data_IF_539989075043
#
_entry.id   IF_539989075043
#
_cell.length_a   1.000
_cell.length_b   1.000
_cell.length_c   1.000
_cell.angle_alpha   90.00
_cell.angle_beta   90.00
_cell.angle_gamma   90.00
#
_symmetry.space_group_name_H-M   'P 1'
#
loop_
_entity.id
_entity.type
_entity.pdbx_description
1 polymer ?
#
# COMPACT_ATOMS: atom_id res chain seq x y z
N UNK A 1 -37.81 -0.06 21.84
CA UNK A 1 -37.91 0.37 20.17
C UNK A 1 -36.78 0.63 20.24
N UNK A 2 -36.34 1.75 21.05
CA UNK A 2 -35.15 2.19 20.06
C UNK A 2 -33.46 1.54 20.46
N UNK A 3 -33.28 0.50 21.47
CA UNK A 3 -32.03 -0.11 21.02
C UNK A 3 -31.92 -0.97 19.45
N UNK A 4 -33.05 -1.16 19.42
CA UNK A 4 -33.34 -2.28 18.08
C UNK A 4 -33.07 -1.53 17.06
N UNK A 5 -33.20 -0.44 16.69
CA UNK A 5 -33.09 0.61 15.66
C UNK A 5 -31.67 1.17 15.65
N UNK A 6 -31.10 1.45 16.92
CA UNK A 6 -29.84 1.93 17.21
C UNK A 6 -28.20 0.88 16.68
N UNK A 7 -29.14 -0.62 17.09
CA UNK A 7 -28.19 -1.86 16.14
C UNK A 7 -27.93 -1.97 14.76
N UNK A 8 -29.48 -1.86 14.40
CA UNK A 8 -29.62 -1.69 12.72
C UNK A 8 -28.50 -0.82 12.53
N UNK A 9 -28.79 0.64 12.64
CA UNK A 9 -28.20 1.60 12.08
C UNK A 9 -26.66 1.46 12.22
N UNK A 10 -25.82 1.12 13.25
CA UNK A 10 -24.66 0.13 13.21
C UNK A 10 -23.81 -0.54 12.59
N UNK A 11 -25.37 -1.40 11.96
CA UNK A 11 -24.61 -2.85 11.24
C UNK A 11 -24.33 -2.30 10.12
N UNK A 12 -25.37 -1.08 9.83
CA UNK A 12 -25.68 -0.32 8.14
C UNK A 12 -24.18 -0.24 8.28
N UNK A 13 -23.80 0.74 9.19
CA UNK A 13 -22.37 1.59 9.27
C UNK A 13 -21.47 0.74 9.05
N UNK A 14 -21.47 0.03 10.03
CA UNK A 14 -20.07 -1.68 9.39
C UNK A 14 -19.91 -1.79 8.21
N UNK A 15 -21.27 -2.34 7.47
CA UNK A 15 -21.21 -2.65 6.04
C UNK A 15 -20.60 -1.69 5.08
N UNK A 16 -20.90 -0.52 5.58
CA UNK A 16 -20.60 0.52 4.58
C UNK A 16 -19.28 1.56 4.67
N UNK A 17 -18.52 1.22 5.93
CA UNK A 17 -17.09 1.08 6.23
C UNK A 17 -15.90 -0.11 5.39
N UNK A 18 -16.56 -1.07 5.42
CA UNK A 18 -16.44 -2.39 4.74
C UNK A 18 -16.23 -2.09 3.18
N UNK A 19 -17.09 -1.77 2.55
CA UNK A 19 -17.36 -1.41 1.23
C UNK A 19 -16.57 0.12 0.93
N UNK A 20 -16.32 0.85 1.63
CA UNK A 20 -15.23 2.00 1.70
C UNK A 20 -13.56 1.53 1.72
N UNK A 21 -13.43 0.33 2.39
CA UNK A 21 -12.15 -0.23 2.48
C UNK A 21 -11.88 -0.57 1.16
N UNK A 22 -12.72 -1.57 0.49
CA UNK A 22 -13.08 -2.32 -0.47
C UNK A 22 -12.49 -1.11 -1.48
N UNK A 23 -13.32 -0.32 -1.82
CA UNK A 23 -13.86 0.67 -2.85
C UNK A 23 -12.07 1.23 -2.85
N UNK A 24 -11.68 1.42 -2.15
CA UNK A 24 -10.13 2.03 -1.89
C UNK A 24 -9.12 2.09 -2.59
N UNK A 25 -9.31 0.49 -1.88
CA UNK A 25 -8.01 -0.65 -2.49
C UNK A 25 -8.59 -0.49 -4.02
N UNK A 26 -9.24 -1.22 -4.71
CA UNK A 26 -10.08 -1.57 -5.99
C UNK A 26 -9.65 0.37 -7.16
N UNK A 27 -9.77 1.25 -6.41
CA UNK A 27 -9.66 1.98 -6.90
C UNK A 27 -7.99 2.75 -7.22
N UNK A 28 -7.36 1.91 -6.71
CA UNK A 28 -5.92 2.08 -6.70
C UNK A 28 -5.54 2.20 -7.95
N UNK A 29 -5.14 3.65 -8.76
CA UNK A 29 -4.10 3.57 -9.89
C UNK A 29 -2.95 2.34 -10.28
N UNK A 30 -1.89 2.09 -9.16
CA UNK A 30 -0.90 1.36 -9.21
C UNK A 30 0.09 2.45 -8.72
N UNK A 31 0.44 3.70 -8.64
CA UNK A 31 1.48 4.74 -8.53
C UNK A 31 1.29 4.36 -6.56
N UNK A 32 2.80 4.32 -6.04
CA UNK A 32 3.00 4.24 -4.76
C UNK A 32 2.62 5.55 -4.48
N UNK A 33 2.14 6.74 -4.72
CA UNK A 33 1.75 7.94 -3.61
C UNK A 33 0.99 7.59 -3.69
N UNK A 34 -0.07 7.35 -4.72
CA UNK A 34 -1.93 7.35 -4.68
C UNK A 34 -2.39 5.93 -3.60
N UNK A 35 -1.22 4.94 -3.43
CA UNK A 35 -0.64 3.66 -2.33
C UNK A 35 -1.04 4.17 -1.43
N UNK A 36 0.24 5.10 -1.03
CA UNK A 36 0.33 5.78 0.27
C UNK A 36 -0.81 6.16 0.65
N UNK A 37 -2.30 7.15 0.24
CA UNK A 37 -2.92 7.70 0.19
C UNK A 37 -4.15 6.65 0.64
N UNK A 38 -4.29 5.29 0.32
CA UNK A 38 -5.09 4.71 0.53
C UNK A 38 -4.84 4.11 1.49
N UNK A 39 -3.51 3.60 2.16
CA UNK A 39 -2.98 3.08 2.89
C UNK A 39 -3.77 3.91 4.37
N UNK A 40 -3.09 5.62 4.73
CA UNK A 40 -4.12 6.34 5.43
C UNK A 40 -4.96 6.73 5.24
N UNK A 41 -5.79 7.07 4.30
CA UNK A 41 -7.69 6.40 4.79
C UNK A 41 -8.20 5.18 5.10
N UNK A 42 -7.79 4.02 4.66
CA UNK A 42 -7.70 2.63 4.77
C UNK A 42 -8.05 2.66 6.47
N UNK A 43 -6.47 3.43 7.16
CA UNK A 43 -6.23 3.16 8.56
C UNK A 43 -7.63 3.99 9.02
N UNK A 44 -8.31 5.12 8.81
CA UNK A 44 -9.40 5.37 9.32
C UNK A 44 -10.44 4.91 9.04
N UNK A 45 -10.62 4.12 8.24
CA UNK A 45 -12.06 3.26 8.03
C UNK A 45 -11.49 1.64 8.77
N UNK A 46 -10.50 1.51 9.09
CA UNK A 46 -10.40 0.47 10.41
C UNK A 46 -10.24 0.84 11.57
N UNK A 47 -10.49 2.15 12.20
CA UNK A 47 -10.45 2.66 13.00
C UNK A 47 -12.13 2.62 13.74
N UNK A 48 -12.73 3.08 13.00
CA UNK A 48 -14.23 3.33 12.38
C UNK A 48 -14.82 1.71 12.73
N UNK A 49 -14.29 1.03 12.62
CA UNK A 49 -14.82 -0.70 12.09
C UNK A 49 -14.68 -1.09 13.66
N UNK A 50 -13.75 -0.72 14.47
CA UNK A 50 -12.73 -0.82 15.44
C UNK A 50 -14.01 -0.48 16.88
N UNK A 51 -13.93 0.64 16.63
CA UNK A 51 -15.54 1.78 17.90
C UNK A 51 -16.51 1.23 17.57
N UNK A 52 -17.50 1.30 16.08
CA UNK A 52 -18.36 0.45 15.92
C UNK A 52 -18.76 -1.36 16.46
N UNK A 53 -17.67 -1.73 16.40
CA UNK A 53 -17.85 -3.47 16.67
C UNK A 53 -17.85 -3.31 18.61
N UNK A 54 -16.77 -2.24 18.93
CA UNK A 54 -16.80 -2.21 20.32
C UNK A 54 -18.28 -1.87 20.87
N UNK A 55 -19.08 -1.02 19.83
CA UNK A 55 -20.41 -0.33 20.44
C UNK A 55 -21.60 -1.46 20.50
N UNK A 56 -21.52 -2.43 19.49
CA UNK A 56 -22.18 -3.16 19.05
C UNK A 56 -22.12 -4.45 20.13
N UNK A 57 -20.65 -4.41 20.31
CA UNK A 57 -20.59 -6.00 21.77
C UNK A 57 -21.29 -5.32 22.58
N UNK A 58 -21.24 -3.78 23.39
CA UNK A 58 -21.77 -2.76 24.43
C UNK A 58 -23.21 -3.03 24.46
N UNK A 59 -24.04 -3.33 23.17
CA UNK A 59 -25.44 -3.51 23.08
C UNK A 59 -26.01 -5.06 22.89
N UNK A 60 -25.19 -6.03 22.99
CA UNK A 60 -25.82 -7.22 22.79
C UNK A 60 -24.36 -8.23 23.03
N UNK A 61 -24.64 -9.37 24.25
CA UNK A 61 -23.81 -10.20 24.37
C UNK A 61 -23.66 -11.24 22.96
N UNK A 62 -24.36 -11.08 22.55
CA UNK A 62 -24.80 -12.30 21.10
C UNK A 62 -23.94 -11.63 20.06
N UNK A 63 -23.33 -12.86 19.71
CA UNK A 63 -21.94 -12.39 18.31
C UNK A 63 -23.03 -12.07 17.11
N UNK A 64 -22.33 -10.90 16.74
CA UNK A 64 -23.54 -10.29 15.60
C UNK A 64 -22.90 -10.21 14.02
N UNK A 65 -22.20 -11.47 13.99
CA UNK A 65 -21.27 -11.42 12.51
C UNK A 65 -22.00 -12.50 12.12
N UNK A 66 -22.60 -11.56 11.07
CA UNK A 66 -23.22 -12.31 10.18
C UNK A 66 -22.28 -12.89 9.04
N UNK A 67 -22.44 -14.66 8.03
CA UNK A 67 -22.00 -14.67 7.25
C UNK A 67 -21.30 -13.78 5.84
N UNK A 68 -22.63 -13.03 5.61
CA UNK A 68 -22.02 -11.62 4.62
C UNK A 68 -20.73 -10.94 5.46
N UNK A 69 -20.65 -10.35 6.46
CA UNK A 69 -20.11 -10.05 7.23
C UNK A 69 -18.63 -10.47 7.12
N UNK A 70 -18.44 -11.72 7.70
CA UNK A 70 -17.19 -12.62 7.58
C UNK A 70 -16.71 -12.65 6.51
N UNK A 71 -17.60 -12.69 5.47
CA UNK A 71 -17.16 -13.04 3.69
C UNK A 71 -16.53 -11.69 2.97
N UNK A 72 -17.27 -11.01 3.95
CA UNK A 72 -16.67 -9.07 3.32
C UNK A 72 -15.22 -9.10 3.64
N UNK A 73 -15.11 -9.62 5.02
CA UNK A 73 -13.59 -9.31 5.97
C UNK A 73 -12.84 -10.28 5.01
N UNK A 74 -13.03 -11.61 4.90
CA UNK A 74 -11.95 -12.48 3.79
C UNK A 74 -11.92 -11.91 2.61
N UNK A 75 -12.99 -11.08 1.89
CA UNK A 75 -13.14 -10.38 0.40
C UNK A 75 -11.28 -9.39 0.72
N UNK A 76 -12.13 -8.78 1.67
CA UNK A 76 -11.22 -6.82 1.63
C UNK A 76 -9.42 -8.02 2.17
N UNK A 77 -9.19 -8.86 3.00
CA UNK A 77 -7.93 -9.37 3.30
C UNK A 77 -7.24 -10.14 1.61
N UNK A 78 -7.87 -10.92 1.50
CA UNK A 78 -7.30 -10.95 -0.01
C UNK A 78 -7.04 -9.85 -0.72
N UNK A 79 -8.26 -8.57 -0.93
CA UNK A 79 -7.59 -7.58 -1.85
C UNK A 79 -6.28 -6.73 -1.10
N UNK A 80 -6.30 -6.92 -0.02
CA UNK A 80 -5.15 -6.19 0.67
C UNK A 80 -3.92 -6.99 0.64
N UNK A 81 -3.87 -8.10 0.53
CA UNK A 81 -2.68 -9.35 0.13
C UNK A 81 -1.98 -8.67 -1.01
N UNK A 82 -3.16 -8.73 -2.12
CA UNK A 82 -2.77 -8.46 -3.18
C UNK A 82 -2.27 -6.82 -3.70
N UNK A 83 -2.29 -6.06 -3.21
CA UNK A 83 -2.35 -4.78 -2.81
C UNK A 83 -0.90 -4.47 -2.66
N UNK A 84 -0.90 -5.07 -1.58
CA UNK A 84 0.71 -5.42 -0.47
C UNK A 84 1.48 -5.72 -1.34
N UNK A 85 1.54 -6.61 -1.81
CA UNK A 85 2.56 -7.61 -3.31
C UNK A 85 2.82 -6.33 -4.15
N UNK A 86 1.97 -5.87 -4.78
CA UNK A 86 2.33 -4.74 -5.93
C UNK A 86 2.91 -3.75 -5.13
N UNK A 87 2.55 -3.14 -4.10
CA UNK A 87 2.75 -2.18 -3.34
C UNK A 87 4.99 -2.43 -3.20
N UNK A 88 5.11 -3.59 -2.55
CA UNK A 88 6.13 -4.08 -2.59
C UNK A 88 6.95 -4.28 -4.20
N UNK A 89 6.33 -4.49 -5.01
CA UNK A 89 7.44 -4.53 -6.00
C UNK A 89 7.43 -3.35 -6.81
N UNK A 90 6.82 -2.30 -6.69
CA UNK A 90 6.64 -0.95 -6.97
C UNK A 90 8.15 -0.40 -6.08
N UNK A 91 8.29 -0.55 -4.71
CA UNK A 91 9.14 -0.39 -4.08
C UNK A 91 10.31 -0.97 -4.48
N UNK A 92 10.63 -2.20 -4.94
CA UNK A 92 12.46 -3.34 -5.47
C UNK A 92 12.05 -2.66 -6.67
N UNK A 93 11.55 -1.88 -7.47
CA UNK A 93 11.89 -1.62 -9.20
C UNK A 93 12.09 0.24 -8.74
N UNK A 94 12.03 1.01 -7.73
CA UNK A 94 12.47 2.14 -7.23
C UNK A 94 13.85 2.06 -7.10
N UNK A 95 13.73 1.06 -5.76
CA UNK A 95 15.40 0.65 -5.37
C UNK A 95 16.45 0.16 -6.66
N UNK A 96 15.56 -0.33 -7.16
CA UNK A 96 16.39 -0.85 -8.74
C UNK A 96 17.03 0.10 -9.58
N UNK A 97 16.05 0.68 -9.84
CA UNK A 97 16.51 2.37 -10.71
C UNK A 97 17.74 3.46 -10.03
N UNK A 98 16.99 3.69 -8.58
CA UNK A 98 18.35 4.07 -7.60
C UNK A 98 19.75 3.95 -8.06
N UNK A 99 19.63 2.38 -7.56
CA UNK A 99 21.09 1.65 -7.82
C UNK A 99 21.89 1.68 -9.35
N UNK A 100 20.47 1.40 -10.76
CA UNK A 100 21.50 2.07 -11.50
C UNK A 100 21.79 3.56 -11.99
N UNK A 101 21.44 4.38 -11.76
CA UNK A 101 21.89 5.87 -11.45
C UNK A 101 23.03 6.22 -10.66
N UNK A 102 23.40 5.23 -9.62
CA UNK A 102 24.42 5.40 -8.82
C UNK A 102 25.55 4.90 -9.58
N UNK A 103 25.40 3.76 -9.95
CA UNK A 103 26.43 3.12 -10.65
C UNK A 103 26.52 3.90 -11.93
N UNK A 104 25.85 4.43 -12.78
CA UNK A 104 25.96 5.35 -13.75
C UNK A 104 26.90 6.25 -13.62
N UNK A 105 26.60 7.31 -12.41
CA UNK A 105 27.48 8.21 -11.73
C UNK A 105 28.71 7.85 -11.28
N UNK A 106 28.99 6.90 -10.97
CA UNK A 106 29.99 5.96 -10.55
C UNK A 106 31.09 6.00 -11.90
N UNK A 107 30.49 5.59 -12.81
CA UNK A 107 30.76 5.12 -14.01
C UNK A 107 31.36 6.57 -14.92
N UNK A 108 30.69 7.63 -15.25
CA UNK A 108 31.04 8.94 -15.60
C UNK A 108 31.91 9.86 -14.40
N UNK A 109 32.04 9.35 -13.50
CA UNK A 109 32.98 10.26 -12.07
C UNK A 109 34.10 9.39 -12.75
N UNK A 110 34.44 8.55 -12.61
CA UNK A 110 35.62 7.53 -13.19
C UNK A 110 36.24 7.49 -14.74
N UNK A 111 35.10 7.87 -15.56
CA UNK A 111 35.60 8.16 -16.49
C UNK A 111 35.90 9.69 -17.38
N UNK A 112 35.20 10.80 -16.65
CA UNK A 112 35.81 12.03 -16.19
C UNK A 112 36.83 12.68 -15.31
N UNK A 113 37.30 11.78 -14.45
CA UNK A 113 38.38 12.00 -13.28
C UNK A 113 39.25 11.28 -13.57
N UNK A 114 39.26 10.27 -14.40
CA UNK A 114 40.63 9.82 -15.47
C UNK A 114 40.75 10.48 -16.42
N UNK A 115 41.20 11.90 -16.65
CA UNK A 115 41.92 12.76 -17.76
C UNK A 115 43.64 12.29 -17.51
N UNK A 116 43.51 10.80 -18.56
CA UNK A 116 44.75 10.50 -18.68
C UNK A 116 45.39 11.07 -19.30
N UNK A 117 46.77 11.43 -18.43
CA UNK A 117 47.83 11.66 -19.34
C UNK A 117 48.11 10.82 -20.81
N UNK A 118 47.92 11.47 -21.64
CA UNK A 118 48.31 10.88 -23.31
C UNK A 118 49.29 10.22 -23.36
N UNK A 119 49.56 8.94 -22.69
CA UNK A 119 50.57 8.32 -23.31
C UNK A 119 50.48 7.85 -24.51
N UNK A 120 51.30 9.33 -25.68
CA UNK A 120 51.71 8.92 -27.09
C UNK A 120 53.36 7.94 -27.01
N UNK A 121 52.79 7.26 -28.07
CA UNK A 121 53.80 5.69 -28.24
C UNK A 121 54.60 6.10 -29.11
N UNK A 122 55.68 7.10 -29.31
CA UNK A 122 56.26 7.32 -30.48
C UNK A 122 56.88 6.07 -30.87
N UNK A 123 56.60 5.33 -31.80
CA UNK A 123 57.22 4.20 -32.40
C UNK A 123 58.25 4.73 -33.16
N UNK A 124 59.37 4.69 -32.58
CA UNK A 124 61.20 5.10 -33.22
C UNK A 124 61.53 3.78 -34.02
N UNK A 125 61.05 3.70 -35.34
CA UNK A 125 61.92 2.91 -36.45
C UNK A 125 63.32 3.00 -36.51
N UNK A 126 64.09 1.82 -35.88
CA UNK A 126 65.17 1.77 -36.56
C UNK A 126 65.27 0.27 -36.25
#
# INVERSE_FOLDING_TARGET
MGATLELQELLKSRTGVLNNILHNIRAWDGTPESGVSIIEQNQLEIERIEKINNTIQSFSDKNNDDVSYVKQLELIISEQKQFTVSMKTEQNIILSNIRQLNKKNEVVNNYITTNRESVFVDKDFK
#
